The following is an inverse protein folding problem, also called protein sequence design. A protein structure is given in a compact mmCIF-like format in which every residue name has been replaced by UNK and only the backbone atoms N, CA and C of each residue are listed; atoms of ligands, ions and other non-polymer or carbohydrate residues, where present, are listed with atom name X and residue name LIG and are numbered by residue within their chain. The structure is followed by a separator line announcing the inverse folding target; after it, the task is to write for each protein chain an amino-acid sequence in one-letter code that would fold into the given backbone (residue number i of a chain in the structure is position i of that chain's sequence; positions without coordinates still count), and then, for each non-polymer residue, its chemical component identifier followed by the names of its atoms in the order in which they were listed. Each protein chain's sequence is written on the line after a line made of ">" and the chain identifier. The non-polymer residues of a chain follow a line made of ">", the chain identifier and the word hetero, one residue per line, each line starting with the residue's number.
data_IF_335470670721
#
_entry.id   IF_335470670721
#
_cell.length_a   1.000
_cell.length_b   1.000
_cell.length_c   1.000
_cell.angle_alpha   90.00
_cell.angle_beta   90.00
_cell.angle_gamma   90.00
#
_symmetry.space_group_name_H-M   'P 1'
#
loop_
_entity.id
_entity.type
_entity.pdbx_description
1 polymer ?
#
# COMPACT_ATOMS: atom_id res chain seq x y z
N UNK A 1 34.99 -11.40 -41.50
CA UNK A 1 33.69 -11.72 -40.90
C UNK A 1 33.34 -11.98 -39.63
N UNK A 2 32.67 -10.63 -39.05
CA UNK A 2 32.26 -10.93 -37.90
C UNK A 2 31.17 -10.88 -37.49
N UNK A 3 30.65 -12.06 -36.91
CA UNK A 3 29.69 -13.28 -36.38
C UNK A 3 28.77 -11.97 -35.24
N UNK A 4 27.52 -12.74 -35.61
CA UNK A 4 26.63 -11.27 -34.86
C UNK A 4 26.35 -12.64 -33.43
N UNK A 5 27.67 -11.83 -32.43
CA UNK A 5 26.96 -12.00 -31.00
C UNK A 5 25.86 -11.52 -30.68
N UNK A 6 25.07 -12.38 -30.76
CA UNK A 6 23.50 -11.67 -30.20
C UNK A 6 23.41 -11.93 -28.64
N UNK A 7 24.07 -10.48 -28.32
CA UNK A 7 24.16 -10.02 -26.80
C UNK A 7 22.61 -9.66 -26.75
N UNK A 8 21.94 -10.56 -26.62
CA UNK A 8 20.36 -10.49 -25.74
C UNK A 8 20.90 -10.57 -23.92
N UNK A 9 21.27 -8.95 -23.59
CA UNK A 9 21.67 -8.53 -22.51
C UNK A 9 20.31 -9.35 -21.51
N UNK A 10 20.05 -9.74 -20.75
CA UNK A 10 18.75 -9.87 -20.32
C UNK A 10 17.87 -8.42 -19.81
N UNK A 11 16.85 -8.29 -20.27
CA UNK A 11 16.48 -7.04 -20.61
C UNK A 11 15.31 -7.07 -19.17
N UNK A 12 15.88 -5.81 -18.44
CA UNK A 12 15.47 -5.78 -16.91
C UNK A 12 13.69 -5.81 -16.97
N UNK A 13 13.68 -6.48 -16.40
CA UNK A 13 11.80 -6.98 -15.94
C UNK A 13 11.05 -5.51 -15.38
N UNK A 14 10.44 -5.30 -15.36
CA UNK A 14 9.84 -3.73 -14.76
C UNK A 14 9.53 -4.27 -13.36
N UNK A 15 9.76 -3.65 -12.09
CA UNK A 15 9.19 -3.82 -11.28
C UNK A 15 7.88 -3.42 -10.58
N UNK A 16 6.74 -3.92 -10.52
CA UNK A 16 5.93 -4.22 -10.36
C UNK A 16 5.44 -4.66 -8.75
N UNK A 17 5.49 -3.63 -7.60
CA UNK A 17 5.53 -4.13 -6.30
C UNK A 17 3.85 -3.71 -5.78
N UNK A 18 3.05 -3.41 -6.74
CA UNK A 18 1.66 -3.83 -6.80
C UNK A 18 0.69 -4.89 -7.52
N UNK A 19 0.28 -5.86 -7.02
CA UNK A 19 -0.68 -6.52 -8.15
C UNK A 19 -1.32 -6.12 -9.31
N UNK A 20 -2.09 -5.00 -8.50
CA UNK A 20 -3.11 -3.94 -9.24
C UNK A 20 -2.85 -2.63 -9.09
N UNK A 21 -3.44 -1.59 -9.67
CA UNK A 21 -3.28 0.14 -9.29
C UNK A 21 -4.08 0.28 -7.85
N UNK A 22 -3.86 1.14 -7.54
CA UNK A 22 -4.51 1.55 -6.27
C UNK A 22 -5.91 1.88 -6.30
N UNK A 23 -6.84 2.06 -5.47
CA UNK A 23 -7.92 3.16 -5.98
C UNK A 23 -7.88 4.11 -6.12
N UNK A 24 -8.62 4.98 -6.56
CA UNK A 24 -8.19 6.69 -7.35
C UNK A 24 -8.16 8.01 -6.05
N UNK A 25 -8.59 7.53 -5.03
CA UNK A 25 -9.14 8.03 -3.81
C UNK A 25 -7.87 8.10 -2.70
N UNK A 26 -7.34 6.59 -2.86
CA UNK A 26 -6.28 5.98 -1.72
C UNK A 26 -4.94 6.24 -2.58
N UNK A 27 -3.91 7.33 -1.60
CA UNK A 27 -2.63 7.37 -2.05
C UNK A 27 -1.56 7.12 -0.76
N UNK A 28 -0.26 5.97 -1.77
CA UNK A 28 0.35 5.69 -0.78
C UNK A 28 1.34 7.09 -0.24
N UNK A 29 1.28 7.19 0.98
CA UNK A 29 1.83 8.62 1.27
C UNK A 29 3.39 8.06 1.52
N UNK A 30 3.79 6.86 2.21
CA UNK A 30 5.15 6.48 2.92
C UNK A 30 5.37 4.67 2.45
N UNK A 31 5.98 4.47 2.17
CA UNK A 31 6.66 2.77 2.09
C UNK A 31 8.01 3.39 2.39
N UNK A 32 8.86 2.85 3.75
CA UNK A 32 10.18 2.64 4.01
C UNK A 32 10.30 1.48 4.66
N UNK A 33 11.02 0.63 4.56
CA UNK A 33 11.69 -0.17 4.86
C UNK A 33 13.12 -0.49 6.15
N UNK A 34 12.90 0.15 7.44
CA UNK A 34 13.38 0.52 7.74
C UNK A 34 14.10 -1.23 8.60
N UNK A 35 15.16 -1.16 8.53
CA UNK A 35 15.75 -2.68 8.78
C UNK A 35 15.27 -4.30 8.46
N UNK A 36 14.45 -4.27 9.68
CA UNK A 36 13.39 -5.65 9.24
C UNK A 36 11.96 -5.50 9.11
N UNK A 37 11.57 -4.57 9.15
CA UNK A 37 9.78 -3.71 9.45
C UNK A 37 10.09 -2.86 8.20
N UNK A 38 8.35 -2.95 7.90
CA UNK A 38 8.40 -2.11 6.53
C UNK A 38 7.21 -1.34 6.98
N UNK A 39 7.29 0.52 7.08
CA UNK A 39 6.55 1.27 7.33
C UNK A 39 5.96 2.48 6.50
N UNK A 40 4.21 1.51 6.47
CA UNK A 40 3.51 1.86 5.19
C UNK A 40 2.08 2.87 5.86
N UNK A 41 2.05 3.75 4.46
CA UNK A 41 1.28 4.87 5.81
C UNK A 41 0.29 5.16 4.01
N UNK A 42 -1.02 5.32 4.22
CA UNK A 42 -2.11 5.31 3.60
C UNK A 42 -2.85 6.02 3.84
N UNK A 43 -3.22 7.03 2.89
CA UNK A 43 -4.35 7.94 3.37
C UNK A 43 -5.27 7.72 2.26
N UNK A 44 -6.75 8.02 2.47
CA UNK A 44 -7.88 8.22 1.41
C UNK A 44 -7.85 9.80 1.25
N UNK A 45 -8.20 10.20 -0.01
CA UNK A 45 -7.97 11.73 0.00
C UNK A 45 -9.62 12.00 -0.13
N UNK A 46 -9.99 12.93 0.77
CA UNK A 46 -10.94 13.52 0.72
C UNK A 46 -11.64 14.54 -0.57
N UNK A 47 -12.82 14.51 -1.34
CA UNK A 47 -13.26 15.64 -2.01
C UNK A 47 -14.19 16.23 -1.29
N UNK A 48 -14.25 17.64 -1.01
CA UNK A 48 -15.07 18.31 -0.76
C UNK A 48 -15.91 19.03 -2.07
N UNK A 49 -17.26 19.81 -1.88
CA UNK A 49 -17.94 19.98 -3.49
C UNK A 49 -17.02 20.87 -3.96
N UNK A 50 -16.03 21.69 -3.45
CA UNK A 50 -15.19 22.68 -4.37
C UNK A 50 -13.75 21.75 -5.06
N UNK A 51 -13.51 21.01 -4.24
CA UNK A 51 -12.18 19.78 -4.97
C UNK A 51 -12.52 19.05 -6.06
N UNK A 52 -13.96 18.39 -5.53
CA UNK A 52 -14.36 17.10 -6.21
C UNK A 52 -14.47 17.25 -7.77
N UNK A 53 -13.41 15.91 -8.44
CA UNK A 53 -13.56 15.78 -9.87
C UNK A 53 -14.54 15.70 -10.50
N UNK A 54 -15.15 16.14 -11.84
CA UNK A 54 -15.95 16.19 -12.61
C UNK A 54 -15.88 14.89 -13.60
N UNK A 55 -16.14 14.19 -13.66
CA UNK A 55 -17.36 13.28 -13.08
C UNK A 55 -16.73 13.01 -12.11
N UNK A 56 -17.41 12.51 -10.53
CA UNK A 56 -16.82 11.76 -9.42
C UNK A 56 -16.31 10.16 -9.80
N UNK A 57 -15.24 10.24 -8.96
CA UNK A 57 -14.64 8.66 -8.90
C UNK A 57 -15.47 7.48 -8.57
N UNK A 58 -15.48 6.49 -9.07
CA UNK A 58 -16.08 5.41 -8.66
C UNK A 58 -15.53 4.55 -8.07
N UNK A 59 -14.74 4.90 -6.98
CA UNK A 59 -13.83 3.78 -6.66
C UNK A 59 -14.29 2.65 -5.16
N UNK A 60 -13.41 2.12 -5.13
CA UNK A 60 -13.69 0.92 -4.24
C UNK A 60 -13.43 2.09 -2.68
N UNK A 61 -14.83 1.33 -1.77
CA UNK A 61 -14.51 1.77 -0.11
C UNK A 61 -13.58 1.06 0.50
N UNK A 62 -13.20 -0.02 0.37
CA UNK A 62 -12.17 -0.79 0.77
C UNK A 62 -10.84 -1.09 -0.18
N UNK A 63 -9.93 -1.34 0.48
CA UNK A 63 -8.56 -2.11 0.20
C UNK A 63 -8.13 -3.49 0.65
N UNK A 64 -7.56 -3.81 -0.24
CA UNK A 64 -7.27 -5.16 0.61
C UNK A 64 -5.36 -4.93 0.68
N UNK A 65 -4.64 -4.92 1.26
CA UNK A 65 -3.33 -4.58 1.47
C UNK A 65 -3.04 -5.88 1.09
N UNK A 66 -3.07 -6.66 1.67
CA UNK A 66 -2.43 -8.51 1.25
C UNK A 66 -2.52 -8.76 -0.12
N UNK A 67 -3.66 -8.72 -0.32
CA UNK A 67 -3.58 -8.72 -1.99
C UNK A 67 -3.12 -7.87 -3.15
N UNK A 68 -3.27 -6.72 -2.73
CA UNK A 68 -2.74 -5.30 -3.64
C UNK A 68 -1.24 -5.33 -3.53
N UNK A 69 -0.70 -5.71 -2.35
CA UNK A 69 1.04 -5.77 -2.60
C UNK A 69 1.16 -7.51 -2.33
N UNK A 70 0.78 -8.45 -2.65
CA UNK A 70 0.89 -9.53 -2.73
C UNK A 70 2.48 -9.63 -3.20
N UNK A 71 2.97 -9.08 -4.66
CA UNK A 71 4.72 -9.18 -5.16
C UNK A 71 5.62 -8.80 -4.00
N UNK A 72 4.68 -8.10 -2.80
CA UNK A 72 6.55 -7.71 -1.63
C UNK A 72 6.25 -8.67 -0.68
N UNK A 73 5.21 -9.60 -0.72
CA UNK A 73 5.08 -11.04 0.33
C UNK A 73 5.10 -10.94 1.87
N UNK A 74 4.27 -9.99 2.31
CA UNK A 74 3.95 -9.83 3.57
C UNK A 74 4.21 -11.11 4.45
N UNK A 75 4.73 -11.68 5.78
CA UNK A 75 4.40 -11.93 6.49
C UNK A 75 3.57 -11.81 7.80
N UNK A 76 3.54 -10.58 7.88
CA UNK A 76 2.69 -9.53 8.62
C UNK A 76 2.05 -8.72 8.68
N UNK A 77 0.99 -8.02 8.53
CA UNK A 77 0.62 -6.43 8.97
C UNK A 77 -0.10 -6.43 9.86
N UNK A 78 0.17 -5.16 10.74
CA UNK A 78 -0.45 -4.28 12.19
C UNK A 78 -0.61 -3.20 11.61
N UNK A 79 -1.97 -2.66 12.90
CA UNK A 79 -1.98 -1.76 11.90
C UNK A 79 -1.12 -0.46 13.49
N UNK A 80 -0.56 0.45 13.19
CA UNK A 80 -0.11 1.43 13.93
C UNK A 80 -0.18 2.74 14.55
N UNK A 81 -0.17 3.46 15.32
CA UNK A 81 -0.01 5.19 15.21
C UNK A 81 0.57 5.45 14.01
N UNK A 82 0.26 6.78 13.85
CA UNK A 82 1.14 7.55 12.37
C UNK A 82 2.57 7.39 12.62
N UNK A 83 3.01 7.84 13.80
CA UNK A 83 4.28 7.42 14.16
C UNK A 83 5.03 6.27 14.25
N UNK A 84 4.65 5.24 14.12
CA UNK A 84 5.32 4.00 14.14
C UNK A 84 5.83 3.37 15.65
N UNK A 85 5.68 4.10 16.58
CA UNK A 85 6.03 4.14 17.82
C UNK A 85 5.22 3.14 18.75
N UNK A 86 3.85 3.18 18.00
CA UNK A 86 2.93 2.16 19.07
C UNK A 86 1.76 1.86 18.31
N UNK A 87 1.42 0.75 18.70
CA UNK A 87 0.64 -0.13 17.78
C UNK A 87 -0.62 0.49 18.18
N UNK A 88 -1.36 0.45 17.25
CA UNK A 88 -2.98 1.26 17.51
C UNK A 88 -3.88 0.07 17.78
N UNK A 89 -4.10 1.10 19.80
CA UNK A 89 -4.64 -0.41 20.15
C UNK A 89 -6.51 0.25 20.36
N UNK A 90 -7.34 -0.25 19.04
CA UNK A 90 -8.17 0.18 19.31
C UNK A 90 -8.74 -0.56 20.61
N UNK A 91 -9.60 0.04 21.58
CA UNK A 91 -10.49 -1.24 22.88
C UNK A 91 -11.26 -1.43 22.41
N UNK A 92 -11.02 -3.31 22.15
CA UNK A 92 -11.86 -4.46 21.57
C UNK A 92 -11.65 -4.89 20.71
N UNK A 93 -10.47 -4.90 19.94
CA UNK A 93 -9.51 -5.13 18.90
C UNK A 93 -9.01 -6.40 19.10
N UNK A 94 -9.03 -7.59 20.04
CA UNK A 94 -8.18 -7.95 20.66
C UNK A 94 -7.37 -8.98 19.25
N UNK A 95 -7.75 -8.99 18.53
CA UNK A 95 -6.82 -10.36 17.13
C UNK A 95 -7.15 -9.69 16.16
N UNK A 96 -7.34 -8.58 15.00
CA UNK A 96 -8.02 -7.99 14.10
C UNK A 96 -6.27 -7.62 12.94
N UNK A 97 -5.85 -8.91 12.79
CA UNK A 97 -5.20 -8.58 11.22
C UNK A 97 -5.97 -8.03 10.34
N UNK A 98 -6.71 -7.07 10.39
CA UNK A 98 -7.42 -6.03 9.40
C UNK A 98 -6.82 -6.31 7.81
N UNK A 99 -6.88 -7.21 6.85
CA UNK A 99 -6.19 -7.22 5.59
C UNK A 99 -6.58 -5.91 4.76
N UNK A 100 -8.21 -6.19 4.88
CA UNK A 100 -9.26 -5.23 4.18
C UNK A 100 -8.95 -3.94 5.07
N UNK A 101 -8.23 -2.59 4.59
CA UNK A 101 -8.16 -1.44 5.00
C UNK A 101 -9.61 -0.39 4.59
N UNK A 102 -10.25 -0.43 5.52
CA UNK A 102 -11.60 0.79 5.09
C UNK A 102 -11.32 2.49 5.92
N UNK A 103 -10.43 2.66 4.80
CA UNK A 103 -10.30 4.36 5.49
C UNK A 103 -11.68 5.11 5.64
N UNK A 104 -12.13 6.01 6.12
CA UNK A 104 -12.98 7.02 5.68
C UNK A 104 -12.06 8.19 4.82
N UNK A 105 -12.98 9.12 4.13
CA UNK A 105 -12.11 10.47 3.20
C UNK A 105 -11.62 11.58 4.85
N UNK A 106 -10.42 11.83 4.24
CA UNK A 106 -9.38 12.28 4.75
C UNK A 106 -8.45 11.42 6.00
N UNK A 107 -9.17 9.87 6.31
CA UNK A 107 -8.27 9.56 7.11
C UNK A 107 -6.79 8.92 6.79
N UNK A 108 -6.03 8.65 7.44
CA UNK A 108 -4.83 8.28 7.39
C UNK A 108 -4.05 7.05 7.85
N UNK A 109 -3.83 6.05 7.85
CA UNK A 109 -3.60 4.36 8.74
C UNK A 109 -2.44 4.40 8.32
N UNK A 110 -1.54 4.00 9.47
CA UNK A 110 -0.31 3.69 9.82
C UNK A 110 -0.18 2.21 9.76
N UNK A 111 0.23 1.37 9.12
CA UNK A 111 0.97 -0.25 9.10
C UNK A 111 2.08 -0.72 9.15
N UNK A 112 2.69 -1.25 10.14
CA UNK A 112 3.87 -2.40 10.14
C UNK A 112 3.70 -3.15 9.84
N UNK A 113 4.80 -3.66 8.68
CA UNK A 113 4.84 -4.91 7.92
C UNK A 113 6.05 -5.55 8.22
N UNK A 114 5.98 -7.06 8.02
CA UNK A 114 6.98 -7.95 7.97
C UNK A 114 7.37 -8.26 6.74
N UNK A 115 8.42 -8.43 5.82
CA UNK A 115 8.70 -8.77 4.58
C UNK A 115 9.54 -10.08 4.73
N UNK A 116 9.21 -11.35 3.90
CA UNK A 116 9.74 -12.25 3.81
C UNK A 116 10.99 -12.33 3.37
#
# INVERSE_FOLDING_TARGET
>A
MVAPSDNQLPKLRPFLPLRSSLPCDIHLLNLRIPSQEVALLLHRKGFDCSSAPSPLPSCSWSVDLEELLAPLRFRSLRRSGLTLLRDHDEPGSAHQQRHVARLRPMEIYAFRVQID
#
